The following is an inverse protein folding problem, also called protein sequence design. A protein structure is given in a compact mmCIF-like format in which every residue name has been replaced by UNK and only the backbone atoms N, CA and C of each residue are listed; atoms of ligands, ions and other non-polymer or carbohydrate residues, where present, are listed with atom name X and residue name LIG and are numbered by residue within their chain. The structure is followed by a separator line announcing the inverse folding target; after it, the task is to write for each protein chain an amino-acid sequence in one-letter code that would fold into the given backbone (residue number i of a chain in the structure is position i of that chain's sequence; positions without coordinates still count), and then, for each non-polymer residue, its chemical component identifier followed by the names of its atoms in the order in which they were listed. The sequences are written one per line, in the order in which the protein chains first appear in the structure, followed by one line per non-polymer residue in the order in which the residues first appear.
data_IF_794954754453
#
_entry.id   IF_794954754453
#
_cell.length_a   1.000
_cell.length_b   1.000
_cell.length_c   1.000
_cell.angle_alpha   90.00
_cell.angle_beta   90.00
_cell.angle_gamma   90.00
#
_symmetry.space_group_name_H-M   'P 1'
#
loop_
_entity.id
_entity.type
_entity.pdbx_description
1 polymer ?
#
# COMPACT_ATOMS: atom_id res chain seq x y z
N UNK A 1 21.66 -0.35 -1.70
CA UNK A 1 20.41 -1.42 -2.42
C UNK A 1 18.98 -0.77 -1.63
N UNK A 2 17.81 -0.25 -2.34
CA UNK A 2 16.97 0.16 -2.04
C UNK A 2 15.60 -0.47 -1.81
N UNK A 3 14.73 -0.33 -1.44
CA UNK A 3 13.02 -1.32 -0.96
C UNK A 3 11.99 -0.20 -1.05
N UNK A 4 11.32 -1.68 -2.00
CA UNK A 4 9.80 -0.91 -1.72
C UNK A 4 9.02 -1.90 -1.50
N UNK A 5 8.03 -1.55 -1.02
CA UNK A 5 7.12 -2.78 -0.65
C UNK A 5 5.83 -1.99 -0.85
N UNK A 6 5.37 -2.99 -1.59
CA UNK A 6 3.77 -2.98 -1.40
C UNK A 6 2.88 -3.45 -0.23
N UNK A 7 1.68 -2.83 0.45
CA UNK A 7 1.02 -3.49 1.49
C UNK A 7 0.30 -2.71 2.04
N UNK A 8 -1.42 -2.10 1.39
CA UNK A 8 -2.39 -1.57 1.63
C UNK A 8 -3.76 -2.12 1.19
N UNK A 9 -4.45 -1.30 1.41
CA UNK A 9 -5.78 -1.45 1.09
C UNK A 9 -6.78 -2.15 2.73
N UNK A 10 -6.20 -2.83 3.25
CA UNK A 10 -7.14 -3.39 4.53
C UNK A 10 -5.51 -3.85 5.57
N UNK A 11 -5.82 -3.85 7.32
CA UNK A 11 -4.62 -4.08 8.15
C UNK A 11 -4.00 -5.40 7.87
N UNK A 12 -4.39 -6.50 7.34
CA UNK A 12 -3.86 -7.31 6.84
C UNK A 12 -3.01 -7.65 6.29
N UNK A 13 -2.66 -6.80 5.16
CA UNK A 13 -1.79 -6.32 4.39
C UNK A 13 -1.02 -5.06 4.64
N UNK A 14 -1.35 -4.14 5.04
CA UNK A 14 -0.48 -2.76 5.77
C UNK A 14 0.29 -3.05 6.86
N UNK A 15 -0.16 -4.21 7.86
CA UNK A 15 1.02 -4.40 8.70
C UNK A 15 1.84 -4.93 8.63
N UNK A 16 1.67 -5.74 8.68
CA UNK A 16 3.09 -6.71 7.97
C UNK A 16 4.01 -5.92 7.12
N UNK A 17 3.26 -5.13 6.41
CA UNK A 17 4.48 -4.15 5.46
C UNK A 17 4.69 -3.27 6.19
N UNK A 18 4.33 -2.91 7.29
CA UNK A 18 4.64 -1.71 7.97
C UNK A 18 5.69 -2.38 8.71
N UNK A 19 5.72 -3.46 9.59
CA UNK A 19 6.65 -3.82 10.47
C UNK A 19 8.01 -4.58 9.45
N UNK A 20 7.80 -4.70 8.07
CA UNK A 20 8.70 -4.88 7.71
C UNK A 20 9.48 -3.91 6.94
N UNK A 21 8.97 -2.97 6.65
CA UNK A 21 9.52 -1.12 6.32
C UNK A 21 10.11 -0.78 7.36
N UNK A 22 10.07 -0.79 8.95
CA UNK A 22 10.40 -0.47 10.22
C UNK A 22 11.64 -1.02 10.55
N UNK A 23 11.45 -2.39 10.40
CA UNK A 23 12.55 -3.41 10.38
C UNK A 23 13.56 -3.16 9.58
N UNK A 24 13.33 -2.99 8.29
CA UNK A 24 14.65 -2.24 7.39
C UNK A 24 15.40 -1.33 7.77
N UNK A 25 14.20 0.08 7.97
CA UNK A 25 15.01 1.50 7.96
C UNK A 25 15.32 1.06 9.23
N UNK A 26 15.43 0.72 10.58
CA UNK A 26 16.14 0.36 11.25
C UNK A 26 17.28 0.26 11.45
N UNK A 27 17.55 -0.66 10.42
CA UNK A 27 18.77 -1.04 9.93
C UNK A 27 19.94 0.05 8.65
N UNK A 28 19.00 1.37 8.99
CA UNK A 28 19.73 2.00 7.99
C UNK A 28 19.33 2.04 6.66
N UNK A 29 18.34 1.04 6.15
CA UNK A 29 17.87 0.80 4.94
C UNK A 29 16.93 2.11 4.14
N UNK A 30 17.31 2.40 3.16
CA UNK A 30 16.29 3.52 1.99
C UNK A 30 14.99 2.71 1.80
N UNK A 31 14.02 2.35 2.15
CA UNK A 31 12.70 1.61 2.67
C UNK A 31 11.51 3.32 1.83
N UNK A 32 10.54 2.72 0.79
CA UNK A 32 9.35 3.58 0.64
C UNK A 32 8.12 2.12 0.76
N UNK A 33 7.45 2.91 1.22
CA UNK A 33 5.99 1.86 1.56
C UNK A 33 4.95 2.79 0.65
N UNK A 34 4.60 1.79 -0.08
CA UNK A 34 3.19 1.53 -1.07
C UNK A 34 2.01 1.40 -0.33
N UNK A 35 1.08 2.46 0.12
CA UNK A 35 -0.47 2.17 0.17
C UNK A 35 -1.10 2.24 -0.69
N UNK A 36 -2.89 2.10 -0.35
CA UNK A 36 -4.10 2.07 -0.99
C UNK A 36 -3.97 3.90 -0.70
N UNK A 37 -3.67 4.59 0.36
CA UNK A 37 -4.59 5.87 0.84
C UNK A 37 -5.98 6.55 1.42
N UNK A 38 -6.20 4.92 1.98
CA UNK A 38 -7.53 4.67 3.07
C UNK A 38 -7.20 5.38 4.34
N UNK A 39 -7.99 5.82 4.50
CA UNK A 39 -8.28 6.17 5.98
C UNK A 39 -7.47 5.44 7.19
N UNK A 40 -7.76 4.42 7.09
CA UNK A 40 -6.70 3.54 8.34
C UNK A 40 -5.21 3.44 8.21
N UNK A 41 -5.02 3.65 6.92
CA UNK A 41 -3.77 3.56 5.97
C UNK A 41 -2.85 4.69 6.75
N UNK A 42 -3.75 5.92 6.35
CA UNK A 42 -3.66 7.57 6.73
C UNK A 42 -3.01 7.60 8.21
N UNK A 43 -3.83 7.04 8.79
CA UNK A 43 -3.91 6.89 11.00
C UNK A 43 -2.33 6.20 11.10
N UNK A 44 -2.38 4.87 10.32
CA UNK A 44 -1.16 3.59 10.78
C UNK A 44 0.36 4.40 10.20
N UNK A 45 0.28 4.74 9.55
CA UNK A 45 1.41 5.70 8.55
C UNK A 45 1.72 6.93 9.14
N UNK A 46 0.74 7.31 9.72
CA UNK A 46 1.14 8.95 10.28
C UNK A 46 3.12 8.76 10.88
N UNK A 47 3.54 9.60 10.64
CA UNK A 47 5.02 10.16 11.43
C UNK A 47 5.79 8.51 11.14
N UNK A 48 5.65 7.89 10.47
CA UNK A 48 6.74 6.85 10.34
C UNK A 48 7.83 7.65 9.51
N UNK A 49 9.24 6.79 10.21
CA UNK A 49 10.38 7.49 9.63
C UNK A 49 10.75 6.96 8.45
N UNK A 50 10.45 6.70 7.55
CA UNK A 50 9.89 6.49 5.69
C UNK A 50 9.46 7.22 4.87
N UNK A 51 9.53 7.25 3.85
CA UNK A 51 8.54 7.70 2.35
C UNK A 51 7.47 6.63 2.52
N UNK A 52 6.52 7.21 2.10
CA UNK A 52 4.65 7.18 2.29
C UNK A 52 4.53 7.39 0.80
N UNK A 53 4.34 6.29 -0.07
CA UNK A 53 3.44 6.26 -1.33
C UNK A 53 2.61 5.97 -1.89
N UNK A 54 1.02 6.73 -2.16
CA UNK A 54 -0.08 6.26 -2.69
C UNK A 54 -0.20 5.63 -4.15
N UNK A 55 -1.13 4.61 -4.03
CA UNK A 55 -1.34 4.04 -5.57
C UNK A 55 -2.68 3.22 -5.66
N UNK A 56 -3.66 3.93 -6.68
CA UNK A 56 -5.20 3.52 -6.03
C UNK A 56 -4.99 1.97 -6.62
N UNK A 57 -5.57 1.04 -5.75
CA UNK A 57 -5.63 -0.33 -5.68
C UNK A 57 -6.67 -0.83 -4.64
N UNK A 58 -7.80 -1.66 -5.47
CA UNK A 58 -8.56 -2.47 -4.52
C UNK A 58 -8.69 -3.64 -4.64
N UNK A 59 -9.63 -4.45 -3.83
CA UNK A 59 -9.61 -6.30 -3.81
C UNK A 59 -10.33 -6.39 -4.75
N UNK A 60 -9.96 -7.69 -5.57
CA UNK A 60 -11.12 -8.17 -6.93
C UNK A 60 -11.86 -9.44 -6.34
N UNK A 61 -11.18 -9.72 -5.36
CA UNK A 61 -12.24 -11.20 -5.18
C UNK A 61 -13.08 -10.98 -3.80
N UNK A 62 -14.17 -11.46 -4.30
CA UNK A 62 -15.66 -11.53 -3.39
C UNK A 62 -16.40 -10.32 -3.33
N UNK A 63 -16.16 -10.14 -4.71
CA UNK A 63 -17.40 -8.71 -5.42
C UNK A 63 -17.86 -9.32 -6.12
N UNK A 64 -19.22 -8.56 -6.57
CA UNK A 64 -19.76 -8.93 -6.99
C UNK A 64 -19.60 -8.05 -9.14
N UNK A 65 -20.39 -8.52 -9.84
CA UNK A 65 -19.55 -8.11 -11.27
C UNK A 65 -19.51 -6.91 -11.46
N UNK A 66 -20.43 -5.70 -10.41
CA UNK A 66 -19.46 -4.60 -10.96
C UNK A 66 -18.81 -4.05 -9.79
N UNK A 67 -18.46 -4.33 -8.97
CA UNK A 67 -17.17 -4.67 -8.01
C UNK A 67 -15.64 -5.32 -8.64
N UNK A 68 -15.91 -5.80 -9.46
CA UNK A 68 -14.78 -6.61 -10.04
C UNK A 68 -14.43 -5.40 -11.36
N UNK A 69 -15.20 -5.25 -12.14
CA UNK A 69 -15.37 -4.04 -13.37
C UNK A 69 -14.69 -2.80 -13.05
N UNK A 70 -15.29 -2.20 -11.29
CA UNK A 70 -14.44 -0.96 -10.87
C UNK A 70 -12.90 -1.42 -10.49
N UNK A 71 -12.94 -2.84 -9.93
CA UNK A 71 -11.30 -3.03 -9.75
C UNK A 71 -9.85 -2.93 -10.38
N UNK A 72 -11.15 -3.40 -11.73
CA UNK A 72 -10.20 -3.20 -13.06
C UNK A 72 -9.87 -2.04 -13.50
N UNK A 73 -11.33 -1.38 -13.46
CA UNK A 73 -10.35 0.50 -13.60
C UNK A 73 -9.74 1.23 -12.64
N UNK A 74 -9.98 0.73 -11.75
CA UNK A 74 -8.26 1.17 -10.26
C UNK A 74 -7.47 0.13 -10.66
N UNK A 75 -7.80 -0.67 -10.76
CA UNK A 75 -5.97 -1.11 -11.42
C UNK A 75 -5.31 -0.48 -12.84
N UNK A 76 -6.19 -0.33 -13.53
CA UNK A 76 -5.01 0.27 -14.84
C UNK A 76 -4.97 1.59 -14.62
N UNK A 77 -5.98 2.35 -13.57
CA UNK A 77 -5.53 3.49 -12.82
C UNK A 77 -4.55 3.75 -12.12
N UNK A 78 -4.37 2.70 -11.92
CA UNK A 78 -3.52 2.45 -10.30
C UNK A 78 -1.52 2.80 -11.45
N UNK A 79 -1.58 1.76 -12.05
CA UNK A 79 -0.54 1.37 -13.39
C UNK A 79 0.13 2.88 -13.72
N UNK A 80 -1.08 3.52 -14.22
CA UNK A 80 -0.88 4.95 -14.80
C UNK A 80 -0.16 6.05 -13.51
N UNK A 81 -0.51 5.60 -12.43
CA UNK A 81 -0.26 6.50 -11.18
C UNK A 81 1.50 5.61 -10.82
N UNK A 82 1.71 4.75 -11.19
CA UNK A 82 3.34 4.53 -11.05
C UNK A 82 4.20 4.89 -11.78
#
# INVERSE_FOLDING_TARGET
MRWVIAGGGTGGHLFPALALAEALAARGRAVLLLGCGRRVEALALAGVPFPVATISGEGFLGRGLWGKARSLVRLFWGVLQA
#
